data_IF_778391106747
#
_entry.id   IF_778391106747
#
_cell.length_a   1.000
_cell.length_b   1.000
_cell.length_c   1.000
_cell.angle_alpha   90.00
_cell.angle_beta   90.00
_cell.angle_gamma   90.00
#
_symmetry.space_group_name_H-M   'P 1'
#
loop_
_entity.id
_entity.type
_entity.pdbx_description
1 polymer ?
#
# COMPACT_ATOMS: atom_id res chain seq x y z
N UNK A 1 -39.82 0.96 11.95
CA UNK A 1 -39.25 0.46 11.65
C UNK A 1 -37.19 0.52 11.57
N UNK A 2 -36.71 -0.30 12.09
CA UNK A 2 -35.47 -0.19 11.68
C UNK A 2 -35.41 -0.20 10.77
N UNK A 3 -34.51 0.82 10.10
CA UNK A 3 -34.01 0.70 9.01
C UNK A 3 -32.29 0.30 9.40
N UNK A 4 -32.33 -1.52 9.11
CA UNK A 4 -30.87 -1.69 9.06
C UNK A 4 -30.12 -1.51 8.19
N UNK A 5 -28.87 0.02 8.28
CA UNK A 5 -27.71 -0.02 7.35
C UNK A 5 -27.23 -0.99 6.44
N UNK A 6 -27.95 -1.05 5.22
CA UNK A 6 -27.25 -1.39 4.18
C UNK A 6 -26.08 -1.85 4.31
N UNK A 7 -25.43 -2.52 4.74
CA UNK A 7 -23.54 -3.26 4.91
C UNK A 7 -23.07 -3.26 3.68
N UNK A 8 -23.12 -2.18 2.81
CA UNK A 8 -22.19 -2.09 1.68
C UNK A 8 -20.62 -2.68 1.60
N UNK A 9 -19.78 -3.19 0.53
CA UNK A 9 -18.87 -3.83 0.50
C UNK A 9 -18.12 -3.46 -1.08
N UNK A 10 -16.46 -2.72 -0.68
CA UNK A 10 -16.03 -2.74 -1.87
C UNK A 10 -14.74 -3.15 -1.58
N UNK A 11 -13.69 -3.67 -2.51
CA UNK A 11 -12.83 -4.22 -2.69
C UNK A 11 -11.92 -3.88 -3.91
N UNK A 12 -10.44 -3.45 -3.56
CA UNK A 12 -9.55 -3.49 -4.28
C UNK A 12 -7.94 -4.49 -4.51
N UNK A 13 -8.38 -5.42 -4.95
CA UNK A 13 -7.12 -6.54 -5.38
C UNK A 13 -5.89 -5.71 -6.37
N UNK A 14 -4.65 -6.01 -6.01
CA UNK A 14 -3.93 -5.65 -6.67
C UNK A 14 -2.88 -6.44 -6.52
N UNK A 15 -2.29 -6.70 -8.14
CA UNK A 15 -1.02 -7.50 -8.29
C UNK A 15 -0.17 -7.55 -9.58
N UNK A 16 1.13 -7.35 -8.95
CA UNK A 16 1.85 -7.01 -9.66
C UNK A 16 3.55 -7.60 -10.37
N UNK A 17 3.47 -8.53 -11.66
CA UNK A 17 4.51 -9.20 -11.83
C UNK A 17 5.27 -8.52 -13.24
N UNK A 18 5.17 -7.91 -13.28
CA UNK A 18 5.68 -6.72 -14.89
C UNK A 18 5.70 -5.80 -14.03
N UNK A 19 6.80 -4.98 -14.88
CA UNK A 19 7.02 -3.43 -14.92
C UNK A 19 7.53 -2.97 -15.97
N UNK A 20 6.69 -1.78 -16.56
CA UNK A 20 6.76 -1.15 -18.05
C UNK A 20 8.05 -0.97 -18.14
N UNK A 21 8.85 0.07 -17.49
CA UNK A 21 9.87 0.49 -17.17
C UNK A 21 11.57 0.01 -16.92
N UNK A 22 10.77 -1.28 -16.18
CA UNK A 22 11.87 -1.79 -15.13
C UNK A 22 11.46 -3.25 -15.14
N UNK A 23 11.83 -4.42 -16.93
CA UNK A 23 11.37 -5.69 -17.07
C UNK A 23 12.43 -6.69 -16.12
N UNK A 24 13.05 -6.07 -16.10
CA UNK A 24 14.27 -7.13 -15.14
C UNK A 24 13.90 -7.18 -13.82
N UNK A 25 12.82 -6.47 -12.81
CA UNK A 25 12.50 -6.76 -11.66
C UNK A 25 11.06 -7.41 -11.63
N UNK A 26 11.20 -7.99 -12.77
CA UNK A 26 9.75 -9.20 -12.50
C UNK A 26 9.73 -10.04 -11.51
N UNK A 27 8.36 -9.67 -11.15
CA UNK A 27 7.92 -10.98 -10.70
C UNK A 27 7.17 -12.51 -10.88
N UNK A 28 6.68 -13.19 -10.12
CA UNK A 28 5.91 -14.30 -10.46
C UNK A 28 4.76 -14.63 -9.39
N UNK A 29 4.37 -14.23 -8.32
CA UNK A 29 3.22 -14.38 -7.28
C UNK A 29 2.42 -13.08 -6.77
N UNK A 30 2.50 -12.62 -7.72
CA UNK A 30 1.91 -11.42 -6.94
C UNK A 30 0.26 -10.94 -7.54
N UNK A 31 0.49 -11.47 -9.27
CA UNK A 31 -0.63 -11.49 -9.58
C UNK A 31 -1.91 -12.98 -9.04
N UNK A 32 -1.22 -13.99 -8.86
CA UNK A 32 -1.74 -15.10 -8.20
C UNK A 32 -2.03 -14.71 -6.66
N UNK A 33 -1.27 -13.73 -6.03
CA UNK A 33 -1.92 -13.01 -4.82
C UNK A 33 -3.36 -12.82 -4.85
N UNK A 34 -2.98 -11.34 -5.71
CA UNK A 34 -4.70 -10.94 -6.00
C UNK A 34 -5.49 -11.67 -6.59
N UNK A 35 -5.60 -12.55 -7.20
CA UNK A 35 -6.69 -13.59 -7.77
C UNK A 35 -7.07 -14.38 -6.40
N UNK A 36 -5.97 -15.10 -5.43
CA UNK A 36 -6.51 -15.31 -4.51
C UNK A 36 -7.18 -14.73 -3.48
N UNK A 37 -6.96 -13.55 -2.95
CA UNK A 37 -7.70 -12.44 -2.24
C UNK A 37 -8.90 -12.39 -2.72
N UNK A 38 -9.03 -12.02 -4.42
CA UNK A 38 -10.25 -11.77 -4.95
C UNK A 38 -11.32 -13.08 -4.94
N UNK A 39 -10.67 -14.29 -5.17
CA UNK A 39 -11.62 -15.95 -4.55
C UNK A 39 -12.08 -15.46 -3.02
N UNK A 40 -11.21 -15.35 -2.10
CA UNK A 40 -11.50 -15.22 -0.87
C UNK A 40 -12.77 -14.65 -0.17
N UNK A 41 -12.25 -13.41 -0.64
CA UNK A 41 -13.46 -12.13 -0.36
C UNK A 41 -14.74 -12.60 -1.02
N UNK A 42 -15.03 -13.09 -2.09
CA UNK A 42 -16.52 -13.85 -2.49
C UNK A 42 -16.77 -14.70 -1.89
N UNK A 43 -16.14 -16.11 -1.77
CA UNK A 43 -16.12 -17.21 -0.85
C UNK A 43 -16.44 -17.24 0.74
N UNK A 44 -15.89 -16.18 0.84
CA UNK A 44 -15.73 -16.77 2.48
C UNK A 44 -16.25 -15.29 3.31
N UNK A 45 -16.24 -13.92 2.37
CA UNK A 45 -16.87 -12.82 3.37
C UNK A 45 -17.82 -11.67 2.33
N UNK A 46 -18.26 -12.44 1.47
CA UNK A 46 -19.58 -11.95 1.00
C UNK A 46 -19.49 -11.20 -0.05
N UNK A 47 -18.45 -10.67 -0.44
CA UNK A 47 -17.93 -9.77 -1.28
C UNK A 47 -18.88 -10.36 -2.84
N UNK A 48 -19.51 -9.50 -3.75
CA UNK A 48 -19.97 -9.36 -4.86
C UNK A 48 -18.68 -9.43 -5.98
N UNK A 49 -18.87 -10.39 -7.00
CA UNK A 49 -17.89 -9.84 -7.96
C UNK A 49 -17.80 -8.34 -8.71
N UNK A 50 -19.32 -7.67 -8.47
CA UNK A 50 -19.18 -6.07 -9.06
C UNK A 50 -18.47 -5.01 -8.08
N UNK A 51 -18.70 -6.01 -7.03
CA UNK A 51 -17.71 -5.13 -5.45
C UNK A 51 -16.66 -5.53 -5.10
N UNK A 52 -15.67 -5.45 -6.47
CA UNK A 52 -14.08 -5.97 -5.85
C UNK A 52 -13.97 -5.65 -7.44
N UNK A 53 -12.72 -4.76 -7.41
CA UNK A 53 -12.13 -4.23 -8.73
C UNK A 53 -10.79 -5.01 -8.54
N UNK A 54 -9.99 -5.31 -9.74
CA UNK A 54 -8.74 -6.57 -9.78
C UNK A 54 -7.78 -5.64 -10.71
N UNK A 55 -6.56 -5.06 -10.16
CA UNK A 55 -5.73 -4.67 -11.34
C UNK A 55 -4.68 -5.84 -11.33
N UNK A 56 -4.36 -6.25 -12.01
CA UNK A 56 -2.70 -7.08 -12.59
C UNK A 56 -1.83 -6.07 -13.89
N UNK A 57 -0.83 -6.47 -13.55
CA UNK A 57 0.34 -5.87 -14.62
C UNK A 57 0.10 -4.57 -15.35
N UNK A 58 -0.66 -4.76 -16.74
CA UNK A 58 -0.52 -3.65 -17.17
C UNK A 58 -2.18 -2.85 -17.10
N UNK A 59 -2.67 -3.14 -16.24
CA UNK A 59 -3.81 -2.56 -15.66
C UNK A 59 -3.08 -1.29 -14.59
N UNK A 60 -2.66 -1.75 -13.59
CA UNK A 60 -1.90 -0.97 -12.13
C UNK A 60 -1.12 -0.20 -12.45
N UNK A 61 -1.34 0.68 -12.88
CA UNK A 61 -0.93 2.14 -12.95
C UNK A 61 -0.98 2.71 -11.58
N UNK A 62 -0.10 3.51 -11.28
CA UNK A 62 -0.24 4.36 -10.00
C UNK A 62 -1.58 5.17 -9.97
N UNK A 63 -2.04 5.75 -11.36
CA UNK A 63 -3.30 6.87 -11.38
C UNK A 63 -4.44 5.70 -11.39
N UNK A 64 -4.75 4.36 -11.67
CA UNK A 64 -5.46 4.06 -11.47
C UNK A 64 -5.88 3.47 -10.62
N UNK A 65 -4.78 2.60 -9.55
CA UNK A 65 -4.93 2.23 -8.15
C UNK A 65 -5.65 3.52 -7.30
N UNK A 66 -4.69 4.58 -7.52
CA UNK A 66 -5.17 5.61 -6.73
C UNK A 66 -6.58 5.99 -6.76
N UNK A 67 -6.82 6.19 -8.59
CA UNK A 67 -8.24 6.54 -8.49
C UNK A 67 -9.22 5.57 -8.30
N UNK A 68 -8.96 4.48 -7.77
CA UNK A 68 -9.84 3.27 -6.99
C UNK A 68 -10.22 3.52 -6.17
N UNK A 69 -8.90 3.50 -5.08
CA UNK A 69 -9.09 4.37 -3.77
C UNK A 69 -9.62 5.20 -3.57
N UNK A 70 -9.50 6.43 -4.51
CA UNK A 70 -10.33 7.36 -4.06
C UNK A 70 -12.12 7.52 -3.99
N UNK A 71 -12.09 6.48 -5.45
CA UNK A 71 -13.75 5.89 -5.68
C UNK A 71 -14.09 5.60 -4.48
N UNK A 72 -13.31 4.44 -3.54
CA UNK A 72 -13.87 3.62 -2.36
C UNK A 72 -13.92 4.71 -0.97
N UNK A 73 -13.38 5.87 -0.76
CA UNK A 73 -13.28 6.17 0.37
C UNK A 73 -14.57 7.60 -0.19
N UNK A 74 -14.51 7.60 -1.41
CA UNK A 74 -16.00 8.99 -1.53
C UNK A 74 -16.99 7.96 -1.40
N UNK A 75 -17.09 6.74 -1.98
CA UNK A 75 -18.43 5.79 -1.64
C UNK A 75 -18.76 5.72 -0.26
N UNK A 76 -17.94 5.34 0.84
CA UNK A 76 -17.84 5.19 2.09
C UNK A 76 -18.26 6.52 2.39
N UNK A 77 -17.68 7.39 2.51
CA UNK A 77 -18.73 9.14 2.62
C UNK A 77 -20.12 9.17 2.68
N UNK A 78 -20.23 8.82 1.28
CA UNK A 78 -21.45 9.01 1.36
C UNK A 78 -22.79 7.41 1.53
N UNK A 79 -21.82 6.92 2.36
CA UNK A 79 -22.62 5.93 3.06
C UNK A 79 -22.96 4.52 2.29
N UNK A 80 -22.44 5.01 0.97
CA UNK A 80 -22.78 3.48 0.28
C UNK A 80 -22.07 2.33 0.45
N UNK A 81 -20.95 2.19 1.22
CA UNK A 81 -20.39 1.18 1.62
C UNK A 81 -19.78 1.60 2.95
N UNK A 82 -19.66 0.87 3.82
CA UNK A 82 -19.41 0.52 5.37
C UNK A 82 -18.01 -0.74 5.45
N UNK A 83 -18.02 -1.42 4.43
CA UNK A 83 -16.47 -2.34 4.16
C UNK A 83 -15.79 -2.32 3.43
N UNK A 84 -14.19 -1.89 3.63
CA UNK A 84 -13.49 -1.89 2.56
C UNK A 84 -12.12 -2.52 2.58
N UNK A 85 -11.73 -2.99 1.69
CA UNK A 85 -10.56 -4.00 1.46
C UNK A 85 -9.24 -3.70 0.59
N UNK A 86 -8.47 -3.53 1.42
CA UNK A 86 -7.05 -2.88 0.06
C UNK A 86 -6.30 -3.96 -0.26
N UNK A 87 -6.17 -4.95 -1.25
CA UNK A 87 -4.76 -5.48 -1.04
C UNK A 87 -4.30 -5.27 -2.26
N UNK A 88 -2.21 -5.24 -1.84
CA UNK A 88 -1.41 -4.88 -2.91
C UNK A 88 -0.27 -5.88 -2.65
N UNK A 89 -0.36 -6.56 -3.67
CA UNK A 89 1.05 -7.78 -4.01
C UNK A 89 1.87 -7.01 -5.10
N UNK A 90 3.06 -6.38 -4.45
CA UNK A 90 4.37 -6.19 -5.83
C UNK A 90 5.39 -5.97 -4.95
N UNK A 91 6.39 -5.43 -5.42
CA UNK A 91 7.94 -4.65 -4.97
C UNK A 91 7.48 -3.26 -3.83
N UNK A 92 8.25 -3.28 -2.65
CA UNK A 92 7.95 -2.48 -1.80
C UNK A 92 9.85 -1.69 -2.33
N UNK A 93 9.95 -0.55 -2.00
CA UNK A 93 10.54 0.36 -1.61
C UNK A 93 10.99 1.51 -0.70
N UNK A 94 11.93 2.50 -0.87
CA UNK A 94 12.17 3.49 0.04
C UNK A 94 12.05 4.94 -0.86
N UNK A 95 11.43 6.12 -0.44
CA UNK A 95 12.15 7.03 -0.62
C UNK A 95 12.41 7.89 0.23
N UNK A 96 13.44 9.15 0.05
CA UNK A 96 13.70 10.05 0.74
C UNK A 96 12.48 10.53 1.47
N UNK A 97 12.45 10.75 2.62
CA UNK A 97 11.95 11.76 3.86
C UNK A 97 11.86 12.94 3.34
N UNK A 98 10.67 13.80 2.93
CA UNK A 98 10.19 14.92 2.65
C UNK A 98 9.75 15.65 3.89
N UNK A 99 9.27 15.08 5.09
CA UNK A 99 8.23 15.92 6.37
C UNK A 99 8.79 15.84 7.39
N UNK A 100 9.83 14.41 7.47
CA UNK A 100 10.66 14.72 8.75
C UNK A 100 10.31 13.75 9.89
N UNK A 101 9.01 13.06 9.58
CA UNK A 101 8.46 12.20 10.59
C UNK A 101 8.96 10.94 11.13
N UNK A 102 9.62 10.81 10.26
CA UNK A 102 10.63 9.17 10.52
C UNK A 102 12.28 9.45 11.06
N UNK A 103 12.25 8.46 12.00
CA UNK A 103 13.74 8.56 12.69
C UNK A 103 14.90 8.49 11.71
N UNK A 104 15.00 7.62 10.45
CA UNK A 104 15.68 7.29 9.52
C UNK A 104 15.61 7.66 8.01
N UNK A 105 14.76 9.04 8.08
CA UNK A 105 15.07 9.62 7.05
C UNK A 105 14.30 9.08 5.79
N UNK A 106 13.65 8.24 5.52
CA UNK A 106 13.10 7.30 4.36
C UNK A 106 11.37 6.38 4.54
N UNK A 107 11.17 7.33 3.89
CA UNK A 107 9.51 6.44 3.94
C UNK A 107 9.44 5.29 2.42
N UNK A 108 7.98 4.29 3.53
CA UNK A 108 8.05 3.22 2.73
C UNK A 108 6.84 3.48 1.59
N UNK A 109 7.52 3.05 0.61
CA UNK A 109 6.52 3.06 -0.82
C UNK A 109 6.65 2.11 -1.85
N UNK A 110 5.46 1.99 -2.22
CA UNK A 110 5.18 0.58 -3.06
C UNK A 110 4.96 1.03 -5.00
N UNK A 111 5.47 0.12 -5.91
CA UNK A 111 5.84 0.43 -6.67
C UNK A 111 4.67 -0.04 -7.34
N UNK A 112 4.05 0.83 -8.56
CA UNK A 112 2.89 0.50 -9.61
C UNK A 112 3.40 -0.11 -10.61
N UNK A 113 2.80 -0.56 -11.74
CA UNK A 113 3.80 -1.10 -13.17
C UNK A 113 4.19 -0.22 -13.85
N UNK A 114 3.84 1.14 -13.67
CA UNK A 114 4.30 2.45 -14.42
C UNK A 114 5.63 3.03 -13.51
N UNK A 115 5.66 2.31 -12.34
CA UNK A 115 7.10 2.82 -11.92
C UNK A 115 7.93 3.32 -12.61
N UNK A 116 8.35 4.83 -12.54
CA UNK A 116 9.84 5.10 -13.24
C UNK A 116 10.64 6.48 -12.06
N UNK A 117 11.59 6.92 -12.50
CA UNK A 117 13.09 7.45 -11.72
C UNK A 117 12.98 8.82 -12.69
N UNK A 118 13.16 10.15 -11.55
CA UNK A 118 13.93 11.12 -12.15
C UNK A 118 15.55 11.51 -11.62
N UNK A 119 15.84 11.76 -12.65
CA UNK A 119 17.44 11.54 -12.25
C UNK A 119 18.00 10.29 -11.37
N UNK A 120 18.16 10.78 -10.23
CA UNK A 120 18.87 9.75 -9.37
C UNK A 120 17.80 9.41 -7.78
N UNK A 121 16.57 9.92 -8.37
CA UNK A 121 15.21 9.44 -7.38
C UNK A 121 14.28 8.73 -8.36
N UNK A 122 13.32 7.98 -7.05
CA UNK A 122 11.88 7.58 -7.84
C UNK A 122 11.08 8.44 -8.05
N UNK A 123 10.27 9.06 -9.04
CA UNK A 123 9.09 9.98 -9.58
C UNK A 123 8.12 9.69 -8.90
N UNK A 124 7.72 10.97 -8.35
CA UNK A 124 6.53 10.80 -7.06
C UNK A 124 5.29 10.55 -7.66
N UNK A 125 5.16 11.25 -9.15
CA UNK A 125 4.29 10.56 -10.45
C UNK A 125 3.53 9.30 -10.58
N UNK A 126 4.98 8.56 -10.10
CA UNK A 126 5.12 6.82 -10.41
C UNK A 126 5.09 5.84 -9.45
N UNK A 127 5.22 6.15 -7.98
CA UNK A 127 5.24 5.21 -6.87
C UNK A 127 4.43 6.08 -6.01
N UNK A 128 3.72 5.22 -4.99
CA UNK A 128 2.88 5.01 -3.92
C UNK A 128 3.89 4.85 -2.52
N UNK A 129 3.71 6.37 -2.06
CA UNK A 129 4.07 6.33 -0.58
C UNK A 129 3.20 5.90 0.41
N UNK A 130 3.74 5.50 1.57
CA UNK A 130 2.50 4.85 2.71
C UNK A 130 1.47 6.39 3.15
N UNK A 131 2.81 7.72 2.94
CA UNK A 131 1.76 9.30 3.47
C UNK A 131 0.65 9.51 2.59
N UNK A 132 1.00 8.99 0.82
CA UNK A 132 -0.36 9.32 -0.24
C UNK A 132 -1.22 8.37 0.31
N UNK A 133 -1.12 7.39 0.92
CA UNK A 133 -2.27 6.15 1.47
C UNK A 133 -2.91 6.33 2.55
N UNK A 134 -1.98 7.01 3.78
CA UNK A 134 -2.79 7.63 4.75
C UNK A 134 -3.58 8.49 4.82
N UNK A 135 -3.43 9.55 3.82
CA UNK A 135 -3.97 11.12 3.45
C UNK A 135 -5.00 10.59 2.93
N UNK A 136 -5.21 9.73 2.00
CA UNK A 136 -6.50 8.88 1.17
C UNK A 136 -7.21 8.35 2.58
N UNK A 137 -7.04 7.39 3.12
CA UNK A 137 -7.87 6.96 4.18
C UNK A 137 -8.42 7.55 5.42
N UNK A 138 -7.25 8.63 5.82
CA UNK A 138 -7.81 9.74 7.29
C UNK A 138 -8.92 10.42 6.93
N UNK A 139 -9.67 10.46 5.53
CA UNK A 139 -10.88 10.82 5.04
C UNK A 139 -11.93 9.89 5.52
N UNK A 140 -11.68 8.21 6.21
CA UNK A 140 -12.90 7.79 6.10
C UNK A 140 -13.80 8.24 7.28
N UNK A 141 -15.08 7.80 7.02
CA UNK A 141 -15.48 7.70 8.22
C UNK A 141 -15.63 6.69 9.06
N UNK A 142 -15.90 7.24 10.75
CA UNK A 142 -15.65 6.35 11.97
C UNK A 142 -16.23 4.91 11.97
N UNK A 143 -17.94 4.84 10.88
CA UNK A 143 -18.06 3.70 10.74
C UNK A 143 -18.08 2.93 10.04
N UNK A 144 -16.63 2.95 9.02
CA UNK A 144 -16.30 2.52 8.03
C UNK A 144 -15.01 1.16 8.43
N UNK A 145 -15.33 -0.15 8.28
CA UNK A 145 -14.21 -0.68 8.48
C UNK A 145 -13.35 -0.99 6.94
N UNK A 146 -11.83 -0.17 7.59
CA UNK A 146 -10.84 -0.46 6.05
C UNK A 146 -9.90 -2.00 6.52
N UNK A 147 -9.94 -3.09 5.93
CA UNK A 147 -8.77 -3.47 6.18
C UNK A 147 -7.66 -3.89 4.68
N UNK A 148 -6.41 -3.61 5.06
CA UNK A 148 -5.28 -3.40 4.13
C UNK A 148 -4.71 -4.18 4.65
N UNK A 149 -4.25 -5.34 3.39
CA UNK A 149 -2.90 -6.39 3.02
C UNK A 149 -1.83 -6.19 2.11
N UNK A 150 -0.84 -5.78 2.58
CA UNK A 150 0.39 -5.68 2.14
C UNK A 150 1.31 -6.62 1.95
N UNK A 151 1.68 -7.30 0.84
CA UNK A 151 2.58 -7.91 0.45
C UNK A 151 3.81 -7.81 -0.28
N UNK A 152 4.38 -7.01 -0.08
CA UNK A 152 5.61 -6.32 -0.36
C UNK A 152 6.72 -6.44 -0.06
N UNK A 153 7.47 -7.31 1.23
CA UNK A 153 8.36 -7.86 1.98
C UNK A 153 10.03 -7.74 1.06
N UNK A 154 11.12 -7.16 1.64
CA UNK A 154 11.31 -6.98 2.86
C UNK A 154 12.65 -6.14 3.44
N UNK A 155 13.14 -5.12 3.54
CA UNK A 155 14.50 -3.99 3.83
C UNK A 155 14.51 -4.93 5.05
N UNK A 156 16.00 -5.82 4.99
CA UNK A 156 16.75 -6.12 6.01
C UNK A 156 16.59 -5.93 7.28
N UNK A 157 16.47 -7.29 8.30
CA UNK A 157 17.20 -8.01 9.21
C UNK A 157 16.15 -8.57 10.26
N UNK A 158 15.12 -8.79 10.22
CA UNK A 158 14.58 -10.18 11.12
C UNK A 158 14.13 -11.15 10.38
N UNK A 159 14.57 -12.04 10.75
CA UNK A 159 14.57 -13.56 10.52
C UNK A 159 14.91 -14.45 9.34
N UNK A 160 16.45 -14.77 9.59
CA UNK A 160 17.33 -15.71 8.90
C UNK A 160 16.64 -17.03 9.41
N UNK A 161 15.45 -17.28 9.57
CA UNK A 161 15.21 -18.45 10.12
C UNK A 161 13.92 -19.03 9.24
N UNK A 162 14.09 -19.93 8.36
CA UNK A 162 13.45 -21.16 7.74
C UNK A 162 13.06 -20.25 5.93
N UNK A 163 14.05 -20.02 5.37
CA UNK A 163 13.65 -19.71 3.64
C UNK A 163 13.70 -21.49 3.15
N UNK A 164 12.81 -21.90 3.82
CA UNK A 164 12.36 -23.45 2.76
C UNK A 164 11.62 -23.35 1.52
N UNK A 165 11.16 -21.50 1.21
CA UNK A 165 11.09 -21.41 -0.04
C UNK A 165 11.63 -20.64 -1.22
N UNK A 166 13.20 -21.46 -1.87
CA UNK A 166 14.09 -21.20 -2.40
C UNK A 166 13.79 -20.64 -3.98
N UNK A 167 12.19 -20.50 -4.27
CA UNK A 167 11.61 -20.25 -4.88
C UNK A 167 11.07 -18.94 -5.48
N UNK A 168 10.89 -18.34 -4.38
CA UNK A 168 10.65 -16.48 -3.94
C UNK A 168 11.10 -15.44 -4.38
N UNK A 169 10.98 -14.86 -5.43
CA UNK A 169 11.97 -13.44 -5.52
C UNK A 169 12.05 -12.52 -4.44
N UNK A 170 13.29 -12.22 -4.25
CA UNK A 170 12.60 -10.77 -3.17
C UNK A 170 12.12 -10.02 -3.75
N UNK A 171 11.21 -9.63 -3.24
CA UNK A 171 10.13 -8.12 -3.31
C UNK A 171 10.90 -6.26 -3.28
N UNK A 172 11.93 -6.43 -2.39
CA UNK A 172 12.62 -5.41 -1.84
C UNK A 172 13.31 -4.97 -3.56
N UNK A 173 12.91 -3.44 -3.89
CA UNK A 173 13.64 -3.14 -5.11
C UNK A 173 14.51 -1.69 -4.09
N UNK A 174 15.44 -1.96 -4.25
CA UNK A 174 16.48 -0.93 -3.61
C UNK A 174 16.17 0.70 -4.51
N UNK A 175 16.33 1.72 -3.91
CA UNK A 175 16.23 3.08 -4.75
C UNK A 175 17.25 3.16 -5.61
N UNK A 176 16.77 4.30 -6.61
CA UNK A 176 17.76 4.43 -7.88
C UNK A 176 19.30 5.32 -7.08
N UNK A 177 19.09 5.95 -6.43
CA UNK A 177 20.68 6.35 -5.39
C UNK A 177 20.59 6.28 -4.18
N UNK A 178 21.09 5.73 -3.10
CA UNK A 178 21.73 6.05 -1.80
C UNK A 178 22.09 7.65 -1.20
N UNK A 179 22.44 8.58 -2.32
CA UNK A 179 22.69 9.59 -2.01
C UNK A 179 21.77 11.00 -2.18
N UNK A 180 20.69 10.46 -2.81
CA UNK A 180 19.31 11.32 -1.95
C UNK A 180 18.93 10.94 -0.78
N UNK A 181 19.18 10.21 -0.13
CA UNK A 181 18.95 9.71 1.50
C UNK A 181 20.26 10.94 2.42
N UNK A 182 21.09 11.30 1.68
CA UNK A 182 22.64 11.73 2.76
C UNK A 182 21.34 13.35 2.32
N UNK A 183 20.95 13.61 1.56
CA UNK A 183 20.70 15.10 1.71
C UNK A 183 19.39 15.77 2.01
N UNK A 184 18.87 14.69 2.76
CA UNK A 184 17.71 14.67 4.17
C UNK A 184 18.37 14.42 5.30
N UNK A 185 19.42 13.54 5.66
CA UNK A 185 20.05 13.47 7.18
C UNK A 185 20.56 14.94 7.11
N UNK A 186 21.12 16.10 6.50
CA UNK A 186 21.11 17.36 7.09
C UNK A 186 20.17 18.13 7.37
N UNK A 187 19.16 17.57 7.26
CA UNK A 187 17.40 18.75 7.80
C UNK A 187 17.51 17.81 9.49
N UNK A 188 17.51 18.79 10.17
CA UNK A 188 17.61 18.50 11.75
C UNK A 188 15.84 18.39 11.94
N UNK A 189 15.35 17.43 12.60
CA UNK A 189 14.14 17.72 13.02
C UNK A 189 13.92 18.76 13.82
N UNK A 190 12.65 19.10 13.35
CA UNK A 190 11.55 20.38 14.03
C UNK A 190 10.94 19.65 15.57
N UNK A 191 12.05 19.52 16.66
CA UNK A 191 11.73 18.97 17.70
C UNK A 191 10.34 19.11 18.04
N UNK A 192 9.48 18.29 18.43
CA UNK A 192 8.55 18.27 19.05
C UNK A 192 8.82 18.63 20.40
N UNK A 193 8.42 19.89 20.81
CA UNK A 193 7.94 20.34 22.35
C UNK A 193 6.53 20.20 21.90
N UNK A 194 6.30 19.51 23.27
CA UNK A 194 5.56 18.98 24.01
C UNK A 194 3.91 19.20 24.14
N UNK A 195 2.97 18.11 23.90
CA UNK A 195 1.84 18.20 24.43
C UNK A 195 0.96 16.82 23.89
N UNK A 196 0.03 15.91 24.34
CA UNK A 196 -0.91 15.51 24.98
C UNK A 196 -0.68 13.87 25.07
N UNK A 197 -0.55 13.25 26.35
CA UNK A 197 -0.30 12.12 26.69
C UNK A 197 -2.23 11.51 27.04
N UNK A 198 -2.79 10.73 26.12
CA UNK A 198 -3.67 10.36 26.32
C UNK A 198 -3.10 8.59 25.94
N UNK A 199 -3.55 7.23 26.15
CA UNK A 199 -3.16 5.99 26.53
C UNK A 199 -3.99 5.58 25.38
N UNK A 200 -3.32 5.32 24.26
CA UNK A 200 -3.07 4.42 23.01
C UNK A 200 -3.15 2.78 23.34
N UNK A 201 -5.02 2.49 23.27
CA UNK A 201 -5.36 1.26 23.30
C UNK A 201 -4.57 0.54 22.59
N UNK A 202 -3.55 -0.50 22.86
CA UNK A 202 -3.40 -1.81 22.28
C UNK A 202 -3.88 -2.73 21.22
N UNK A 203 -4.24 -2.66 20.35
CA UNK A 203 -4.69 -3.85 19.43
C UNK A 203 -3.37 -4.56 18.57
N UNK A 204 -3.18 -5.81 19.15
CA UNK A 204 -1.71 -6.46 18.34
C UNK A 204 -3.12 -6.78 16.86
N UNK A 205 -2.42 -6.88 15.92
CA UNK A 205 -2.73 -7.66 15.04
C UNK A 205 -0.79 -8.39 14.31
N UNK A 206 -1.44 -9.80 14.16
CA UNK A 206 -0.34 -10.89 13.67
C UNK A 206 -0.08 -11.03 12.65
#
# INVERSE_FOLDING_TARGET
MEGGETVGRRALCVGINQFKNYPQAALRGCVNDAYAMSSLLQEKFGFRIEDITLLTDADAFKANIMSHLESMVEDARRGRCNILVFSFSSHGTRIPDLDGDEDDAADEAFCPYDLSQTGSVWDPEYIISDDELNDLFVALPDNVSLEVFLDTCHSGTGIKSIDFLLTRRPRYLPPPSLEAFKDVEGRTSRGFAGKYVQPLRTDHIL
#
